data_IF_262829727631
#
_entry.id   IF_262829727631
#
_cell.length_a   1.000
_cell.length_b   1.000
_cell.length_c   1.000
_cell.angle_alpha   90.00
_cell.angle_beta   90.00
_cell.angle_gamma   90.00
#
_symmetry.space_group_name_H-M   'P 1'
#
loop_
_entity.id
_entity.type
_entity.pdbx_description
1 polymer ?
#
# COMPACT_ATOMS: atom_id res chain seq x y z
N UNK A 1 7.03 -5.99 -11.69
CA UNK A 1 5.68 -5.40 -10.52
C UNK A 1 4.79 -6.98 -11.24
N UNK A 2 4.26 -7.49 -9.53
CA UNK A 2 3.89 -8.58 -9.78
C UNK A 2 2.35 -8.27 -9.37
N UNK A 3 1.14 -8.36 -10.56
CA UNK A 3 -0.24 -8.17 -10.30
C UNK A 3 -0.70 -9.70 -9.85
N UNK A 4 -1.09 -9.56 -8.60
CA UNK A 4 -2.08 -11.16 -8.08
C UNK A 4 -2.95 -10.66 -7.79
N UNK A 5 -3.76 -11.39 -8.63
CA UNK A 5 -5.02 -12.01 -8.40
C UNK A 5 -5.68 -12.35 -7.51
N UNK A 6 -4.84 -13.33 -6.82
CA UNK A 6 -5.40 -14.26 -5.58
C UNK A 6 -4.51 -14.16 -4.11
N UNK A 7 -4.76 -13.15 -3.38
CA UNK A 7 -4.27 -13.30 -2.14
C UNK A 7 -5.35 -13.10 -1.13
N UNK A 8 -6.84 -12.65 -0.82
CA UNK A 8 -7.79 -12.57 0.13
C UNK A 8 -8.96 -12.92 -0.95
N UNK A 9 -9.38 -14.14 -0.81
CA UNK A 9 -10.44 -14.45 -1.43
C UNK A 9 -12.18 -13.31 -1.46
N UNK A 10 -12.08 -13.07 -0.13
CA UNK A 10 -13.02 -12.27 0.32
C UNK A 10 -13.22 -11.19 -0.15
N UNK A 11 -11.71 -9.93 -0.13
CA UNK A 11 -11.51 -9.10 -0.59
C UNK A 11 -11.44 -9.11 -1.94
N UNK A 12 -11.18 -9.69 -2.31
CA UNK A 12 -11.18 -10.17 -4.10
C UNK A 12 -12.73 -10.33 -4.31
N UNK A 13 -13.54 -10.97 -3.93
CA UNK A 13 -15.20 -11.01 -4.25
C UNK A 13 -16.08 -9.94 -3.81
N UNK A 14 -15.64 -9.09 -2.79
CA UNK A 14 -15.93 -7.78 -2.27
C UNK A 14 -16.01 -6.48 -3.43
N UNK A 15 -14.81 -6.23 -3.71
CA UNK A 15 -13.79 -5.25 -4.82
C UNK A 15 -14.39 -5.61 -6.42
N UNK A 16 -13.99 -7.07 -6.45
CA UNK A 16 -13.37 -7.02 -8.28
C UNK A 16 -15.11 -7.63 -9.07
N UNK A 17 -15.58 -8.49 -8.04
CA UNK A 17 -16.92 -8.64 -8.47
C UNK A 17 -17.91 -7.64 -9.13
N UNK A 18 -17.85 -6.66 -9.26
CA UNK A 18 -18.76 -5.15 -9.26
C UNK A 18 -17.90 -5.01 -11.09
N UNK A 19 -19.07 -4.71 -11.53
CA UNK A 19 -18.48 -4.70 -12.88
C UNK A 19 -17.85 -3.21 -13.47
N UNK A 20 -18.19 -2.05 -12.56
CA UNK A 20 -17.03 -0.99 -12.17
C UNK A 20 -15.97 -1.36 -11.99
N UNK A 21 -15.47 -2.75 -11.37
CA UNK A 21 -13.88 -2.33 -10.81
C UNK A 21 -13.16 -3.82 -12.07
N UNK A 22 -13.89 -4.34 -13.10
CA UNK A 22 -13.36 -5.06 -13.91
C UNK A 22 -11.97 -4.83 -14.57
N UNK A 23 -11.63 -3.12 -13.80
CA UNK A 23 -10.45 -3.27 -14.70
C UNK A 23 -9.63 -2.48 -13.75
N UNK A 24 -9.81 -2.80 -12.33
CA UNK A 24 -8.91 -2.48 -11.43
C UNK A 24 -7.74 -3.48 -11.62
N UNK A 25 -6.86 -2.58 -10.60
CA UNK A 25 -5.72 -3.36 -9.91
C UNK A 25 -5.39 -3.37 -8.53
N UNK A 26 -5.05 -4.59 -7.85
CA UNK A 26 -4.54 -4.56 -6.77
C UNK A 26 -3.21 -4.83 -6.61
N UNK A 27 -2.19 -3.57 -5.33
CA UNK A 27 -1.25 -3.71 -5.47
C UNK A 27 -1.16 -4.48 -4.27
N UNK A 28 -0.21 -5.22 -4.00
CA UNK A 28 -0.05 -6.09 -2.77
C UNK A 28 1.41 -6.00 -2.24
N UNK A 29 1.89 -5.36 -0.98
CA UNK A 29 3.17 -5.32 -0.09
C UNK A 29 3.57 -6.78 0.59
N UNK A 30 2.53 -7.45 0.38
CA UNK A 30 2.59 -8.99 0.93
C UNK A 30 3.97 -9.76 1.52
N UNK A 31 4.50 -9.28 0.08
CA UNK A 31 5.66 -10.40 -0.13
C UNK A 31 7.26 -9.32 0.23
N UNK A 32 7.82 -9.90 0.75
CA UNK A 32 8.96 -9.50 1.39
C UNK A 32 10.11 -9.29 0.27
N UNK A 33 10.09 -9.74 -0.61
CA UNK A 33 11.14 -8.97 -1.82
C UNK A 33 10.88 -7.94 -2.55
N UNK A 34 9.45 -7.32 -2.27
CA UNK A 34 9.06 -6.34 -2.57
C UNK A 34 8.03 -5.29 -1.70
N UNK A 35 8.54 -4.78 -0.91
CA UNK A 35 7.80 -4.26 0.02
C UNK A 35 7.95 -2.75 -1.19
N UNK A 36 7.05 -2.70 -2.14
CA UNK A 36 7.13 -1.65 -2.99
C UNK A 36 7.45 0.18 -1.89
N UNK A 37 6.95 0.05 -1.02
CA UNK A 37 6.76 1.25 -0.41
C UNK A 37 7.99 1.33 0.29
N UNK A 38 8.16 0.34 1.24
CA UNK A 38 9.38 0.28 1.80
C UNK A 38 9.14 0.91 3.61
N UNK A 39 10.14 1.81 4.07
CA UNK A 39 9.51 2.45 5.64
C UNK A 39 8.54 3.44 5.36
N UNK A 40 7.76 3.35 6.44
CA UNK A 40 6.89 4.80 6.82
C UNK A 40 7.36 5.83 6.44
N UNK A 41 7.00 6.85 6.46
CA UNK A 41 6.96 8.18 6.97
C UNK A 41 6.26 8.73 7.91
N UNK A 42 5.41 8.15 8.49
CA UNK A 42 4.03 8.54 9.48
C UNK A 42 4.27 7.71 11.01
N UNK A 43 4.60 6.08 10.37
CA UNK A 43 4.67 5.42 11.29
C UNK A 43 6.32 5.26 11.64
N UNK A 44 6.24 5.52 13.28
CA UNK A 44 7.68 4.66 14.18
C UNK A 44 7.49 3.93 15.27
N UNK A 45 8.77 3.80 15.85
CA UNK A 45 8.71 2.72 16.87
C UNK A 45 10.09 3.62 17.55
N UNK A 46 9.85 4.61 18.18
CA UNK A 46 10.79 5.60 18.92
C UNK A 46 11.13 6.21 17.93
N UNK A 47 12.66 6.93 17.14
CA UNK A 47 13.29 7.22 16.05
C UNK A 47 13.55 6.55 15.02
N UNK A 48 13.05 5.16 14.96
CA UNK A 48 13.10 4.32 13.68
C UNK A 48 11.33 3.78 12.73
N UNK A 49 11.37 4.50 11.52
CA UNK A 49 10.40 4.04 10.89
C UNK A 49 10.10 3.11 10.72
N UNK A 50 8.84 2.23 11.00
CA UNK A 50 8.38 1.05 10.60
C UNK A 50 8.19 0.45 9.00
N UNK A 51 8.29 -0.49 8.86
CA UNK A 51 8.18 -1.06 7.32
C UNK A 51 6.53 -1.22 7.61
N UNK A 52 6.15 -0.51 6.71
CA UNK A 52 4.94 -0.15 5.98
C UNK A 52 4.08 -1.86 5.42
N UNK A 53 3.21 -1.91 5.41
CA UNK A 53 2.42 -2.91 4.61
C UNK A 53 0.90 -3.21 4.31
N UNK A 54 0.64 -3.03 2.76
CA UNK A 54 -0.88 -2.88 3.08
C UNK A 54 -1.06 -3.74 1.59
N UNK A 55 -2.81 -3.58 1.09
CA UNK A 55 -2.84 -3.80 0.10
C UNK A 55 -3.31 -2.57 -0.27
N UNK A 56 -3.56 -2.43 -2.24
CA UNK A 56 -3.73 -1.35 -2.35
C UNK A 56 -4.41 -1.49 -3.44
N UNK A 57 -5.92 -1.32 -2.88
CA UNK A 57 -7.03 -1.16 -4.71
C UNK A 57 -6.52 0.35 -5.68
N UNK A 58 -6.27 -0.29 -7.24
CA UNK A 58 -6.25 1.21 -7.19
C UNK A 58 -7.53 0.88 -8.79
N UNK A 59 -7.89 2.22 -8.64
CA UNK A 59 -9.22 2.41 -9.32
C UNK A 59 -9.32 3.15 -10.62
N UNK A 60 -9.42 2.77 -11.87
CA UNK A 60 -9.37 3.62 -13.00
C UNK A 60 -10.21 3.84 -13.67
N UNK A 61 -10.61 5.41 -13.93
CA UNK A 61 -11.84 6.17 -14.48
C UNK A 61 -11.83 6.80 -15.76
N UNK A 62 -11.78 6.33 -16.69
CA UNK A 62 -11.74 7.20 -17.82
C UNK A 62 -12.42 8.36 -18.00
N UNK A 63 -11.71 9.78 -18.29
CA UNK A 63 -13.03 11.00 -18.05
C UNK A 63 -12.90 11.58 -19.15
N UNK A 64 -12.04 10.91 -20.31
CA UNK A 64 -12.35 11.07 -21.99
C UNK A 64 -10.87 10.50 -22.90
N UNK A 65 -10.70 10.64 -23.75
CA UNK A 65 -9.67 10.00 -24.56
C UNK A 65 -8.08 10.31 -24.23
N UNK A 66 -7.94 11.40 -23.33
CA UNK A 66 -7.11 12.02 -22.81
C UNK A 66 -6.70 12.00 -21.39
N UNK A 67 -7.60 12.41 -20.57
CA UNK A 67 -7.79 11.74 -19.65
C UNK A 67 -8.22 11.06 -18.80
N UNK A 68 -7.58 10.04 -17.31
CA UNK A 68 -7.89 9.20 -16.76
C UNK A 68 -7.92 9.37 -15.41
N UNK A 69 -8.97 9.22 -14.22
CA UNK A 69 -8.74 9.24 -13.20
C UNK A 69 -8.58 8.22 -12.68
N UNK A 70 -7.32 8.40 -11.34
CA UNK A 70 -6.95 7.06 -10.12
C UNK A 70 -7.45 7.39 -9.24
N UNK A 71 -7.78 6.84 -8.70
CA UNK A 71 -8.49 6.68 -7.28
C UNK A 71 -7.38 5.40 -6.60
N UNK A 72 -7.01 5.71 -5.32
CA UNK A 72 -5.84 4.30 -4.33
C UNK A 72 -6.56 4.66 -3.31
N UNK A 73 -6.98 3.23 -2.78
CA UNK A 73 -7.62 2.63 -1.73
C UNK A 73 -6.67 2.17 -0.98
N UNK A 74 -6.44 2.38 0.25
CA UNK A 74 -5.47 1.23 1.48
C UNK A 74 -6.59 0.43 1.79
N UNK A 75 -5.84 -0.92 1.76
CA UNK A 75 -6.65 -1.98 2.30
C UNK A 75 -5.86 -2.76 3.37
N UNK A 76 -6.27 -3.33 4.46
CA UNK A 76 -5.60 -4.33 5.33
C UNK A 76 -4.21 -3.39 5.45
N UNK A 77 -3.94 -2.04 6.22
CA UNK A 77 -2.84 -1.42 6.61
C UNK A 77 -2.29 -1.85 8.33
N UNK A 78 -0.59 -2.03 7.86
CA UNK A 78 0.46 -2.80 8.92
C UNK A 78 1.42 -2.56 8.73
N UNK A 79 1.93 -2.17 10.23
CA UNK A 79 3.31 -1.93 10.15
C UNK A 79 4.13 -3.05 11.20
N UNK A 80 5.33 -3.77 10.37
CA UNK A 80 6.24 -4.58 11.33
C UNK A 80 7.14 -3.79 12.39
N UNK A 81 6.34 -4.71 13.99
CA UNK A 81 7.50 -4.14 14.99
C UNK A 81 7.99 -4.75 16.17
N UNK A 82 8.09 -6.04 15.26
CA UNK A 82 9.14 -6.96 15.24
C UNK A 82 9.62 -8.11 14.71
N UNK A 83 10.08 -9.08 15.47
CA UNK A 83 10.23 -10.27 14.53
C UNK A 83 9.41 -11.18 15.64
N UNK A 84 9.22 -12.50 15.31
CA UNK A 84 8.33 -13.40 16.13
C UNK A 84 8.76 -14.91 15.29
N UNK A 85 8.59 -15.97 16.52
CA UNK A 85 9.21 -16.85 16.37
C UNK A 85 8.21 -18.20 16.19
N UNK A 86 8.21 -18.44 14.67
CA UNK A 86 7.42 -19.69 14.64
C UNK A 86 7.48 -20.90 14.59
N UNK A 87 7.03 -21.90 15.31
CA UNK A 87 7.03 -22.96 16.27
C UNK A 87 6.82 -24.26 15.33
N UNK A 88 7.78 -24.93 15.34
CA UNK A 88 8.34 -26.60 14.71
C UNK A 88 9.30 -26.48 13.82
N UNK A 89 10.00 -24.82 13.12
CA UNK A 89 11.14 -25.29 11.90
C UNK A 89 11.94 -23.69 11.69
N UNK A 90 12.44 -23.22 13.19
CA UNK A 90 13.14 -22.35 13.22
C UNK A 90 12.78 -21.13 11.97
N UNK A 91 11.80 -20.97 11.40
CA UNK A 91 11.62 -19.71 10.33
C UNK A 91 11.36 -18.65 11.10
N UNK A 92 11.50 -17.38 10.88
CA UNK A 92 11.53 -15.69 11.70
C UNK A 92 10.56 -15.56 10.91
N UNK A 93 9.56 -15.12 11.60
CA UNK A 93 8.27 -14.56 11.45
C UNK A 93 8.31 -12.89 11.42
N UNK A 94 7.35 -12.28 11.14
CA UNK A 94 7.01 -10.99 11.34
C UNK A 94 6.37 -10.62 12.72
N UNK A 95 6.36 -9.44 13.27
CA UNK A 95 4.86 -8.99 14.16
C UNK A 95 4.82 -8.00 13.91
N UNK A 96 3.59 -8.15 13.63
CA UNK A 96 2.24 -6.90 12.79
C UNK A 96 1.66 -6.07 13.47
N UNK A 97 1.46 -5.06 13.21
CA UNK A 97 0.56 -4.10 14.22
C UNK A 97 -0.50 -3.53 13.21
N UNK A 98 -1.74 -3.75 13.19
CA UNK A 98 -2.65 -3.11 12.31
C UNK A 98 -2.99 -1.70 12.72
N UNK A 99 -2.68 -0.72 11.81
CA UNK A 99 -2.78 0.91 11.78
C UNK A 99 -3.77 1.39 11.10
N UNK A 100 -3.99 2.42 11.06
CA UNK A 100 -4.81 3.41 10.06
C UNK A 100 -4.16 3.80 8.89
N UNK A 101 -4.85 3.61 7.58
CA UNK A 101 -4.41 3.83 7.17
C UNK A 101 -4.03 5.50 6.82
N UNK A 102 -3.07 6.19 5.75
CA UNK A 102 -2.87 7.29 5.35
C UNK A 102 -2.74 7.66 3.82
N UNK A 103 -3.28 9.15 3.46
CA UNK A 103 -2.97 9.78 2.11
C UNK A 103 -1.32 9.49 2.22
N UNK A 104 -0.81 9.48 2.70
CA UNK A 104 0.79 9.47 2.45
C UNK A 104 1.68 8.09 1.31
N UNK A 105 0.88 6.98 1.98
CA UNK A 105 1.44 5.89 1.13
C UNK A 105 0.58 5.67 0.00
N UNK A 106 -0.63 6.37 -0.36
CA UNK A 106 -1.23 6.42 -1.46
C UNK A 106 -0.67 7.97 -2.28
N UNK A 107 -0.66 8.30 -2.16
CA UNK A 107 0.27 9.35 -2.95
C UNK A 107 1.57 8.96 -3.24
N UNK A 108 2.71 8.00 -2.55
CA UNK A 108 3.71 7.48 -2.95
C UNK A 108 3.19 6.89 -4.25
N UNK A 109 2.85 6.21 -4.28
CA UNK A 109 2.08 5.19 -5.33
C UNK A 109 1.60 6.03 -6.57
N UNK A 110 0.58 7.19 -6.19
CA UNK A 110 0.23 7.72 -7.48
C UNK A 110 1.81 8.78 -8.18
N UNK A 111 2.69 9.43 -7.14
CA UNK A 111 3.82 9.92 -7.25
C UNK A 111 4.46 9.01 -8.67
N UNK A 112 4.67 7.40 -8.13
CA UNK A 112 5.17 6.80 -9.19
C UNK A 112 4.68 6.62 -10.80
N UNK A 113 3.20 6.09 -10.17
CA UNK A 113 2.72 6.22 -11.46
C UNK A 113 2.64 7.45 -12.66
N UNK A 114 2.50 8.84 -12.08
CA UNK A 114 2.74 9.78 -12.50
C UNK A 114 3.82 9.83 -13.20
N UNK A 115 5.37 9.71 -12.14
CA UNK A 115 6.50 9.68 -13.11
C UNK A 115 6.35 8.56 -14.39
N UNK A 116 5.96 7.29 -14.47
CA UNK A 116 5.89 6.39 -15.50
C UNK A 116 4.73 6.95 -16.39
N UNK A 117 3.80 7.99 -16.63
CA UNK A 117 2.88 8.50 -17.19
C UNK A 117 3.69 9.77 -17.48
N UNK A 118 5.09 10.36 -17.11
CA UNK A 118 5.41 11.68 -18.18
C UNK A 118 4.75 12.57 -17.37
N UNK A 119 3.97 12.69 -16.29
CA UNK A 119 3.51 14.06 -15.38
C UNK A 119 4.29 14.32 -14.93
N UNK A 120 5.04 15.74 -14.85
CA UNK A 120 5.55 16.83 -14.50
C UNK A 120 5.51 18.45 -13.59
N UNK A 121 4.20 17.44 -13.21
CA UNK A 121 3.65 18.80 -12.65
C UNK A 121 2.68 18.25 -11.14
N UNK A 122 3.31 17.21 -10.82
CA UNK A 122 2.66 15.89 -9.60
C UNK A 122 3.09 17.62 -8.75
N UNK A 123 1.75 17.67 -7.39
CA UNK A 123 2.41 18.29 -5.99
C UNK A 123 3.37 17.74 -5.44
N UNK A 124 3.68 18.23 -4.55
CA UNK A 124 4.92 17.79 -3.58
C UNK A 124 4.02 16.89 -2.33
N UNK A 125 4.87 16.04 -1.97
CA UNK A 125 4.19 15.46 -0.53
C UNK A 125 4.10 16.36 0.74
N UNK A 126 3.16 16.65 1.52
CA UNK A 126 3.00 17.19 2.35
C UNK A 126 2.83 16.48 3.56
N UNK A 127 3.83 16.09 4.71
CA UNK A 127 4.39 15.03 5.49
C UNK A 127 3.62 15.79 7.12
N UNK A 128 2.82 15.21 7.72
CA UNK A 128 2.22 15.07 8.73
C UNK A 128 3.38 16.08 9.71
N UNK A 129 3.42 16.75 10.43
CA UNK A 129 4.35 17.21 11.39
C UNK A 129 4.31 16.11 12.88
N UNK A 130 3.50 15.87 13.12
CA UNK A 130 3.36 14.94 13.72
C UNK A 130 3.52 13.65 13.40
N UNK A 131 4.94 12.43 13.80
CA UNK A 131 5.07 11.22 13.59
C UNK A 131 4.10 9.80 14.46
N UNK A 132 3.38 9.16 14.17
CA UNK A 132 2.78 8.40 14.74
C UNK A 132 4.02 6.83 15.52
N UNK A 133 4.10 7.45 16.79
CA UNK A 133 4.73 6.37 17.49
C UNK A 133 4.11 5.43 17.71
N UNK A 134 4.18 4.01 17.47
CA UNK A 134 4.03 2.65 17.62
C UNK A 134 4.65 2.43 18.77
N UNK A 135 3.99 1.89 20.41
CA UNK A 135 4.35 1.21 21.03
C UNK A 135 4.81 -0.38 20.87
#
# INVERSE_FOLDING_TARGET
MTVYKEVDRLLYDTIFNKDENINDLVLSTRNLKHATLGYSDVYFKGKKPLLYKAEFHLHFERINDTITKIKINTINPKVVIGKQRITMASHKGYKYKTVEPTTIEEYKILLRIGKIAGEKKMPFINLPEQKYNIP
#
